data_IF_931424417016
#
_entry.id   IF_931424417016
#
_cell.length_a   1.000
_cell.length_b   1.000
_cell.length_c   1.000
_cell.angle_alpha   90.00
_cell.angle_beta   90.00
_cell.angle_gamma   90.00
#
_symmetry.space_group_name_H-M   'P 1'
#
loop_
_entity.id
_entity.type
_entity.pdbx_description
1 polymer ?
#
# COMPACT_ATOMS: atom_id res chain seq x y z
N UNK A 1 2.22 -52.48 -1.95
CA UNK A 1 3.71 -52.08 -2.11
C UNK A 1 4.08 -51.31 -3.74
N UNK A 2 3.24 -52.08 -4.51
CA UNK A 2 3.34 -51.07 -6.09
C UNK A 2 2.19 -50.27 -6.03
N UNK A 3 1.41 -49.41 -5.10
CA UNK A 3 0.79 -48.42 -5.61
C UNK A 3 1.27 -47.19 -4.35
N UNK A 4 2.34 -47.58 -3.61
CA UNK A 4 2.91 -46.82 -2.86
C UNK A 4 3.76 -45.61 -3.51
N UNK A 5 4.32 -47.07 -4.68
CA UNK A 5 5.59 -45.99 -5.34
C UNK A 5 5.14 -45.23 -6.51
N UNK A 6 3.60 -45.71 -7.04
CA UNK A 6 2.77 -44.35 -7.77
C UNK A 6 2.54 -43.28 -7.62
N UNK A 7 2.21 -43.53 -6.17
CA UNK A 7 1.83 -41.79 -5.56
C UNK A 7 2.88 -41.24 -4.53
N UNK A 8 4.43 -41.77 -4.58
CA UNK A 8 5.57 -41.05 -4.61
C UNK A 8 6.03 -40.52 -5.87
N UNK A 9 5.97 -40.97 -7.10
CA UNK A 9 6.06 -41.04 -8.67
C UNK A 9 5.22 -39.56 -8.47
N UNK A 10 4.07 -39.72 -8.47
CA UNK A 10 3.31 -38.42 -8.77
C UNK A 10 3.23 -37.18 -7.95
N UNK A 11 3.77 -37.65 -6.57
CA UNK A 11 3.68 -36.12 -5.65
C UNK A 11 5.72 -35.53 -5.66
N UNK A 12 6.10 -36.56 -6.30
CA UNK A 12 7.41 -36.03 -6.81
C UNK A 12 7.25 -35.23 -8.05
N UNK A 13 6.82 -35.29 -9.08
CA UNK A 13 6.12 -34.81 -10.20
C UNK A 13 5.43 -33.86 -9.89
N UNK A 14 4.15 -33.53 -9.14
CA UNK A 14 3.73 -32.08 -8.65
C UNK A 14 4.63 -31.18 -8.02
N UNK A 15 5.77 -31.73 -7.31
CA UNK A 15 6.54 -30.54 -6.51
C UNK A 15 7.25 -30.63 -7.10
N UNK A 16 8.07 -30.85 -8.33
CA UNK A 16 8.57 -30.79 -9.46
C UNK A 16 8.23 -29.63 -10.41
N UNK A 17 6.92 -29.70 -10.36
CA UNK A 17 6.70 -28.63 -11.21
C UNK A 17 6.38 -27.30 -10.38
N UNK A 18 5.71 -27.36 -9.33
CA UNK A 18 5.80 -26.26 -8.07
C UNK A 18 7.39 -25.34 -7.97
N UNK A 19 8.30 -26.67 -7.41
CA UNK A 19 9.56 -26.02 -7.64
C UNK A 19 10.08 -25.42 -9.00
N UNK A 20 9.72 -25.88 -10.08
CA UNK A 20 10.11 -25.23 -11.62
C UNK A 20 9.40 -23.60 -11.67
N UNK A 21 8.04 -23.60 -11.52
CA UNK A 21 6.83 -22.45 -11.15
C UNK A 21 7.79 -21.35 -10.28
N UNK A 22 7.74 -21.58 -9.05
CA UNK A 22 8.46 -20.67 -8.08
C UNK A 22 10.11 -20.35 -8.75
N UNK A 23 10.90 -21.21 -9.58
CA UNK A 23 11.78 -20.67 -10.10
C UNK A 23 11.65 -20.14 -11.21
N UNK A 24 10.78 -19.92 -12.05
CA UNK A 24 10.42 -19.34 -13.04
C UNK A 24 9.89 -18.02 -12.36
N UNK A 25 9.17 -18.00 -11.64
CA UNK A 25 9.24 -16.29 -10.85
C UNK A 25 10.20 -15.91 -10.15
N UNK A 26 11.04 -16.53 -9.17
CA UNK A 26 12.48 -16.18 -8.81
C UNK A 26 13.38 -15.69 -9.81
N UNK A 27 13.24 -16.26 -11.19
CA UNK A 27 14.39 -15.97 -12.35
C UNK A 27 14.10 -14.43 -12.85
N UNK A 28 12.52 -14.01 -12.14
CA UNK A 28 11.24 -13.00 -13.26
C UNK A 28 12.00 -11.63 -12.08
N UNK A 29 11.75 -12.66 -10.94
CA UNK A 29 11.84 -10.91 -9.65
C UNK A 29 13.23 -10.88 -9.09
N UNK A 30 14.53 -12.12 -9.35
CA UNK A 30 15.38 -11.71 -8.99
C UNK A 30 16.44 -9.95 -9.57
N UNK A 31 16.32 -10.15 -11.36
CA UNK A 31 16.61 -8.88 -11.34
C UNK A 31 15.91 -7.82 -10.89
N UNK A 32 14.79 -7.82 -10.41
CA UNK A 32 14.04 -7.05 -9.95
C UNK A 32 14.77 -6.47 -8.67
N UNK A 33 15.32 -7.25 -7.86
CA UNK A 33 15.86 -6.77 -6.01
C UNK A 33 16.78 -6.12 -6.32
N UNK A 34 17.95 -6.10 -7.07
CA UNK A 34 19.26 -4.99 -7.04
C UNK A 34 17.98 -3.66 -7.47
N UNK A 35 17.57 -3.64 -8.40
CA UNK A 35 17.13 -2.29 -8.35
C UNK A 35 16.28 -1.70 -7.41
N UNK A 36 14.65 -2.56 -6.69
CA UNK A 36 14.26 -1.96 -5.63
C UNK A 36 15.33 -1.78 -4.46
N UNK A 37 16.79 -2.09 -4.39
CA UNK A 37 17.22 -1.62 -3.34
C UNK A 37 18.15 -1.19 -3.76
N UNK A 38 18.62 -1.00 -5.03
CA UNK A 38 19.47 0.80 -5.32
C UNK A 38 18.46 1.41 -5.08
N UNK A 39 17.27 1.77 -5.63
CA UNK A 39 16.22 2.58 -5.50
C UNK A 39 15.51 3.15 -3.99
N UNK A 40 16.04 2.44 -3.15
CA UNK A 40 15.91 2.38 -1.54
C UNK A 40 17.25 3.05 -0.93
N UNK A 41 18.46 2.63 -1.58
CA UNK A 41 19.65 2.86 -1.03
C UNK A 41 19.86 4.14 -1.38
N UNK A 42 19.49 4.83 -2.39
CA UNK A 42 19.48 6.31 -3.30
C UNK A 42 18.61 6.90 -2.43
N UNK A 43 17.42 6.51 -1.99
CA UNK A 43 16.70 7.05 -1.23
C UNK A 43 16.83 7.45 0.20
N UNK A 44 17.44 6.53 0.60
CA UNK A 44 18.54 6.43 1.77
C UNK A 44 19.59 7.54 1.95
N UNK A 45 20.21 7.61 1.01
CA UNK A 45 22.16 8.47 0.43
C UNK A 45 21.07 9.92 0.36
N UNK A 46 20.16 10.16 0.03
CA UNK A 46 19.77 11.73 -0.48
C UNK A 46 18.86 11.88 1.03
N UNK A 47 18.19 11.39 1.68
CA UNK A 47 17.75 11.72 2.53
C UNK A 47 18.66 11.90 4.13
N UNK A 48 19.86 11.20 3.92
CA UNK A 48 20.99 11.90 4.83
C UNK A 48 22.04 12.85 4.53
N UNK A 49 21.91 12.89 3.07
CA UNK A 49 22.83 14.46 2.50
C UNK A 49 22.36 15.50 2.70
N UNK A 50 20.76 16.14 3.00
CA UNK A 50 20.62 17.63 3.63
C UNK A 50 20.74 18.13 2.75
N UNK A 51 21.22 18.05 1.82
CA UNK A 51 21.58 19.32 0.81
C UNK A 51 20.03 19.72 0.04
N UNK A 52 19.53 21.14 0.88
CA UNK A 52 18.61 21.79 0.19
C UNK A 52 18.56 22.48 -0.76
N UNK A 53 17.86 22.15 -2.20
CA UNK A 53 17.72 23.24 -2.93
C UNK A 53 16.59 23.86 -2.95
N UNK A 54 16.91 25.20 -2.86
CA UNK A 54 15.79 26.04 -2.92
C UNK A 54 15.36 26.50 -4.51
N UNK A 55 14.56 27.08 -4.53
CA UNK A 55 14.43 28.45 -5.37
C UNK A 55 13.82 27.69 -6.87
N UNK A 56 12.91 28.35 -6.74
CA UNK A 56 12.36 28.50 -8.56
C UNK A 56 11.67 27.55 -9.42
N UNK A 57 10.18 27.23 -9.45
CA UNK A 57 9.45 27.27 -10.37
C UNK A 57 7.86 27.59 -10.14
N UNK A 58 7.47 28.56 -11.07
CA UNK A 58 6.33 29.54 -10.87
C UNK A 58 4.64 28.70 -10.98
N UNK A 59 4.46 29.32 -10.20
CA UNK A 59 2.58 28.69 -10.20
C UNK A 59 2.18 29.22 -11.71
N UNK A 60 2.16 27.55 -12.05
CA UNK A 60 0.49 27.75 -13.15
C UNK A 60 0.70 26.10 -13.32
N UNK A 61 -0.20 25.33 -13.11
CA UNK A 61 -1.01 23.92 -13.86
C UNK A 61 -2.29 24.03 -13.17
N UNK A 62 -3.83 24.77 -13.78
CA UNK A 62 -4.72 24.34 -12.63
C UNK A 62 -4.96 22.71 -13.74
N UNK A 63 -5.58 21.35 -13.00
CA UNK A 63 -5.49 20.09 -14.08
C UNK A 63 -5.91 19.28 -12.35
N UNK A 64 -7.24 19.33 -12.75
CA UNK A 64 -7.94 17.67 -12.18
C UNK A 64 -6.85 16.42 -12.58
N UNK A 65 -6.00 16.08 -11.59
CA UNK A 65 -4.97 15.16 -11.35
C UNK A 65 -5.68 13.84 -11.04
N UNK A 66 -6.20 12.79 -11.90
CA UNK A 66 -6.26 11.43 -11.03
C UNK A 66 -6.17 10.89 -9.73
N UNK A 67 -7.16 10.62 -9.19
CA UNK A 67 -6.85 10.08 -7.70
C UNK A 67 -5.77 8.39 -7.63
N UNK A 68 -6.13 8.01 -8.79
CA UNK A 68 -5.48 6.53 -8.86
C UNK A 68 -3.67 6.55 -9.51
N UNK A 69 -3.39 7.78 -10.20
CA UNK A 69 -2.56 8.04 -10.60
C UNK A 69 -1.04 7.93 -9.12
N UNK A 70 -0.47 7.12 -8.66
CA UNK A 70 0.65 7.20 -7.99
C UNK A 70 1.49 8.60 -8.23
N UNK A 71 1.36 9.44 -7.60
CA UNK A 71 2.16 10.80 -7.83
C UNK A 71 3.59 10.37 -7.48
N UNK A 72 4.80 10.52 -7.83
CA UNK A 72 6.31 10.65 -7.98
C UNK A 72 5.94 12.41 -8.40
N UNK A 73 6.37 13.07 -6.96
CA UNK A 73 6.56 14.73 -7.78
C UNK A 73 6.55 15.64 -6.62
N UNK A 74 7.47 15.66 -5.79
CA UNK A 74 7.97 17.07 -5.11
C UNK A 74 6.81 17.68 -4.72
N UNK A 75 6.53 17.29 -2.77
CA UNK A 75 6.45 18.16 -2.02
C UNK A 75 6.26 17.01 -0.99
N UNK A 76 6.07 15.91 -0.67
CA UNK A 76 5.79 15.56 0.51
C UNK A 76 6.43 14.29 0.69
N UNK A 77 7.52 13.56 1.64
CA UNK A 77 7.62 13.01 1.83
C UNK A 77 6.56 12.07 2.54
N UNK A 78 5.79 11.07 2.09
CA UNK A 78 5.03 10.31 3.24
C UNK A 78 6.10 9.42 4.06
N UNK A 79 5.95 10.23 5.30
CA UNK A 79 6.61 9.84 6.54
C UNK A 79 5.95 8.44 7.08
N UNK A 80 5.17 7.84 6.18
CA UNK A 80 4.43 6.74 6.46
C UNK A 80 3.67 6.06 5.36
N UNK A 81 4.01 5.04 5.16
CA UNK A 81 4.00 4.52 4.29
C UNK A 81 3.40 2.28 4.40
N UNK A 82 1.95 2.37 4.31
CA UNK A 82 1.30 1.12 5.12
C UNK A 82 1.75 0.23 4.48
N UNK A 83 2.10 0.26 3.03
CA UNK A 83 2.89 -1.31 2.40
C UNK A 83 3.98 -1.55 3.16
N UNK A 84 4.90 -0.46 3.01
CA UNK A 84 6.27 -0.80 3.11
C UNK A 84 6.25 -1.39 5.00
N UNK A 85 5.29 -0.30 5.54
CA UNK A 85 5.60 -0.92 7.07
C UNK A 85 5.05 -2.51 7.59
N UNK A 86 3.64 -2.67 6.76
CA UNK A 86 3.22 -4.16 6.44
C UNK A 86 4.52 -5.32 6.41
N UNK A 87 4.83 -4.64 5.56
CA UNK A 87 6.38 -6.20 4.78
C UNK A 87 7.02 -5.97 6.08
N UNK A 88 7.53 -4.38 6.87
CA UNK A 88 8.28 -4.73 7.56
C UNK A 88 8.03 -5.63 8.86
N UNK A 89 6.84 -5.38 9.06
CA UNK A 89 6.14 -6.16 10.59
C UNK A 89 6.03 -8.29 9.89
N UNK A 90 5.88 -8.27 8.58
CA UNK A 90 5.76 -9.34 8.17
C UNK A 90 7.33 -10.03 7.92
N UNK A 91 8.02 -9.20 8.24
CA UNK A 91 9.75 -9.60 8.34
C UNK A 91 10.30 -10.02 9.49
N UNK A 92 9.17 -9.37 10.61
CA UNK A 92 10.06 -9.33 11.89
C UNK A 92 11.32 -8.04 12.12
N UNK A 93 10.82 -7.16 11.06
CA UNK A 93 11.92 -5.85 11.09
C UNK A 93 11.59 -4.86 11.87
N UNK A 94 10.24 -4.64 12.22
CA UNK A 94 9.64 -3.64 13.56
C UNK A 94 9.01 -4.72 14.08
N UNK A 95 8.06 -4.33 15.75
CA UNK A 95 7.29 -4.93 16.37
C UNK A 95 6.50 -3.82 17.09
N UNK A 96 6.49 -3.04 17.18
CA UNK A 96 5.66 -1.93 17.40
C UNK A 96 4.06 -1.89 17.07
N UNK A 97 3.71 -2.66 17.25
CA UNK A 97 2.09 -2.55 16.72
C UNK A 97 1.31 -1.58 17.55
N UNK A 98 1.62 -1.07 18.45
CA UNK A 98 1.24 -0.07 19.15
C UNK A 98 0.81 1.27 18.34
N UNK A 99 2.41 1.60 17.80
CA UNK A 99 2.44 2.64 17.05
C UNK A 99 1.91 2.54 15.79
N UNK A 100 1.81 1.14 14.88
CA UNK A 100 1.84 1.12 14.01
C UNK A 100 0.25 1.19 13.99
N UNK A 101 -0.87 0.92 15.00
CA UNK A 101 -2.04 0.65 15.33
C UNK A 101 -2.28 2.95 15.44
N UNK A 102 -1.48 3.26 16.03
CA UNK A 102 -1.73 4.66 16.15
C UNK A 102 -2.03 5.04 14.73
N UNK A 103 -0.96 5.00 14.44
CA UNK A 103 -0.55 5.73 12.47
C UNK A 103 -1.67 5.15 11.60
N UNK A 104 -1.87 4.09 11.60
CA UNK A 104 -3.36 3.71 10.27
C UNK A 104 -4.69 2.93 10.96
N UNK A 105 -4.53 3.23 12.09
CA UNK A 105 -6.18 2.95 12.85
C UNK A 105 -6.62 1.80 12.58
N UNK A 106 -5.50 0.50 12.92
CA UNK A 106 -5.47 -1.04 12.24
C UNK A 106 -4.43 -1.37 12.84
N UNK A 107 -4.33 -2.76 12.89
CA UNK A 107 -3.05 -3.38 13.58
C UNK A 107 -3.02 -4.01 11.74
N UNK A 108 -1.43 -4.47 11.88
CA UNK A 108 -0.79 -4.72 10.53
C UNK A 108 -1.78 -6.00 10.02
N UNK A 109 -2.04 -6.82 10.53
CA UNK A 109 -2.16 -8.02 10.10
C UNK A 109 -3.68 -7.67 9.15
N UNK A 110 -4.49 -7.03 9.91
CA UNK A 110 -6.01 -6.32 9.29
C UNK A 110 -5.54 -5.42 8.11
N UNK A 111 -4.41 -4.91 8.30
CA UNK A 111 -4.06 -3.82 6.93
C UNK A 111 -3.48 -4.09 5.96
N UNK A 112 -2.82 -5.57 6.02
CA UNK A 112 -2.00 -6.86 5.00
C UNK A 112 -3.26 -6.75 4.67
N UNK A 113 -4.56 -7.33 4.87
CA UNK A 113 -5.98 -7.81 4.30
C UNK A 113 -6.00 -6.72 3.40
N UNK A 114 -5.74 -5.27 3.74
CA UNK A 114 -6.21 -4.20 3.37
C UNK A 114 -5.51 -3.63 1.62
N UNK A 115 -4.51 -4.40 1.50
CA UNK A 115 -3.05 -3.16 1.11
C UNK A 115 -3.23 -3.57 -0.50
N UNK A 116 -4.22 -4.73 -0.99
CA UNK A 116 -4.68 -4.64 -2.14
C UNK A 116 -5.70 -3.99 -2.52
N UNK A 117 -6.39 -3.34 -2.00
CA UNK A 117 -7.01 -2.47 -2.60
C UNK A 117 -6.58 -0.67 -2.35
N UNK A 118 -6.54 -0.13 -3.33
CA UNK A 118 -5.53 1.19 -3.47
C UNK A 118 -6.36 2.06 -2.78
N UNK A 119 -7.77 2.24 -2.84
CA UNK A 119 -8.50 3.01 -1.96
C UNK A 119 -8.27 3.09 -0.62
N UNK A 120 -8.22 1.93 0.61
CA UNK A 120 -7.86 1.79 1.31
C UNK A 120 -5.92 2.13 1.93
N UNK A 121 -5.63 1.81 0.65
CA UNK A 121 -4.00 2.34 0.86
C UNK A 121 -3.46 3.77 0.77
N UNK A 122 -4.55 4.38 0.58
CA UNK A 122 -4.75 5.76 -0.15
C UNK A 122 -4.91 6.67 1.76
N UNK A 123 -6.05 5.80 1.91
CA UNK A 123 -6.74 6.07 3.08
C UNK A 123 -5.82 6.28 4.49
N UNK A 124 -5.45 5.00 4.26
CA UNK A 124 -4.20 4.42 5.43
C UNK A 124 -3.00 5.73 5.43
N UNK A 125 -2.71 5.98 4.35
CA UNK A 125 -1.18 6.83 4.39
C UNK A 125 -1.89 8.45 4.55
N UNK A 126 -2.89 8.23 3.78
CA UNK A 126 -3.53 9.90 3.98
C UNK A 126 -4.00 9.98 6.10
N UNK A 127 -4.11 9.00 6.83
CA UNK A 127 -4.82 9.35 8.13
C UNK A 127 -2.66 9.14 8.51
N UNK A 128 -1.92 8.51 8.20
CA UNK A 128 -0.96 8.51 8.74
C UNK A 128 -0.20 9.60 8.42
N UNK A 129 0.01 10.26 7.36
CA UNK A 129 0.55 11.47 6.76
C UNK A 129 -0.19 12.70 8.24
N UNK A 130 -1.11 12.72 8.33
CA UNK A 130 -2.09 13.98 9.22
C UNK A 130 -1.70 13.84 10.56
N UNK A 131 -1.15 12.35 10.88
CA UNK A 131 -0.82 12.44 12.52
C UNK A 131 0.69 12.47 12.37
N UNK A 132 1.49 12.38 11.47
CA UNK A 132 2.78 12.53 11.39
C UNK A 132 3.35 14.05 11.47
N UNK A 133 2.66 14.52 10.37
CA UNK A 133 2.96 16.20 9.81
C UNK A 133 2.30 16.79 10.58
N UNK A 134 1.41 17.12 10.84
CA UNK A 134 0.17 17.79 11.60
C UNK A 134 0.42 18.16 13.19
N UNK A 135 0.21 19.67 13.83
CA UNK A 135 -0.53 19.86 14.98
C UNK A 135 -1.75 19.42 15.07
N UNK A 136 -2.86 18.65 14.00
CA UNK A 136 -4.36 18.83 14.26
C UNK A 136 -4.10 17.54 14.27
N UNK A 137 -5.69 16.92 14.79
CA UNK A 137 -6.20 15.65 14.62
C UNK A 137 -6.84 15.18 13.93
N UNK A 138 -6.68 13.80 14.05
CA UNK A 138 -7.33 13.23 12.92
C UNK A 138 -9.07 13.05 12.93
N UNK A 139 -9.58 13.76 12.08
CA UNK A 139 -11.14 14.52 12.56
C UNK A 139 -11.90 13.03 11.46
N UNK A 140 -11.31 12.08 10.79
CA UNK A 140 -12.39 11.39 9.78
C UNK A 140 -12.73 10.21 10.27
N UNK A 141 -12.28 9.63 11.51
CA UNK A 141 -12.16 8.11 11.64
C UNK A 141 -13.52 7.61 11.86
N UNK A 142 -14.67 8.06 11.92
CA UNK A 142 -15.92 7.86 11.35
C UNK A 142 -16.08 7.17 10.08
N UNK A 143 -15.93 8.22 9.05
CA UNK A 143 -15.72 8.14 7.82
C UNK A 143 -15.09 6.63 7.26
N UNK A 144 -13.76 6.71 8.10
CA UNK A 144 -12.48 6.11 7.21
C UNK A 144 -13.05 4.41 8.52
N UNK A 145 -13.62 4.23 9.27
CA UNK A 145 -14.07 2.70 9.51
C UNK A 145 -15.49 2.41 9.20
N UNK A 146 -16.26 3.46 8.47
CA UNK A 146 -17.27 3.16 7.54
C UNK A 146 -16.60 2.25 6.53
N UNK A 147 -15.54 3.08 6.12
CA UNK A 147 -14.81 2.96 4.41
C UNK A 147 -14.59 1.41 4.26
N UNK A 148 -13.33 1.27 5.65
CA UNK A 148 -12.85 -0.03 5.71
C UNK A 148 -13.75 -0.88 5.57
N UNK A 149 -14.90 -0.91 6.76
CA UNK A 149 -16.03 -1.90 6.82
C UNK A 149 -16.77 -2.89 5.70
N UNK A 150 -16.98 -1.19 4.69
CA UNK A 150 -17.25 -1.60 3.34
C UNK A 150 -16.76 -2.39 2.47
N UNK A 151 -15.42 -1.56 2.41
CA UNK A 151 -14.14 -2.90 1.52
C UNK A 151 -14.44 -3.83 2.07
N UNK A 152 -14.47 -4.28 3.22
CA UNK A 152 -13.98 -5.91 3.88
C UNK A 152 -15.90 -6.19 3.29
N UNK A 153 -16.32 -5.76 3.18
CA UNK A 153 -17.73 -6.73 2.65
C UNK A 153 -18.03 -6.60 1.04
N UNK A 154 -17.39 -6.10 0.61
CA UNK A 154 -17.51 -5.48 -0.81
C UNK A 154 -17.29 -6.81 -1.41
N UNK A 155 -18.43 -6.99 -2.89
CA UNK A 155 -18.55 -7.71 -3.86
C UNK A 155 -17.15 -7.14 -4.75
N UNK A 156 -16.73 -7.98 -5.18
CA UNK A 156 -16.02 -7.69 -6.41
C UNK A 156 -15.96 -6.54 -7.36
N UNK A 157 -17.74 -6.82 -7.70
CA UNK A 157 -18.29 -6.38 -8.72
C UNK A 157 -18.12 -4.36 -8.24
N UNK A 158 -19.06 -4.45 -6.44
CA UNK A 158 -18.73 -3.08 -6.22
C UNK A 158 -17.89 -2.38 -6.19
N UNK A 159 -16.49 -3.58 -5.70
CA UNK A 159 -15.32 -2.73 -5.79
C UNK A 159 -14.88 -2.31 -7.35
N UNK A 160 -15.52 -2.92 -8.14
CA UNK A 160 -15.17 -2.38 -9.21
C UNK A 160 -16.23 -0.91 -9.99
N UNK A 161 -16.87 -1.19 -9.69
CA UNK A 161 -17.65 -0.15 -9.46
C UNK A 161 -17.61 1.09 -8.95
N UNK A 162 -16.72 1.36 -7.50
CA UNK A 162 -16.24 2.03 -6.72
C UNK A 162 -14.91 2.93 -7.83
N UNK A 163 -13.91 2.06 -8.15
CA UNK A 163 -13.32 2.56 -8.87
C UNK A 163 -13.52 3.49 -9.80
N UNK A 164 -14.91 3.04 -11.00
CA UNK A 164 -15.20 3.77 -12.47
C UNK A 164 -16.10 5.24 -11.87
N UNK A 165 -16.19 5.45 -10.19
CA UNK A 165 -17.21 6.29 -10.08
C UNK A 165 -16.10 7.64 -9.85
N UNK A 166 -15.39 8.31 -10.44
CA UNK A 166 -14.98 9.17 -10.51
C UNK A 166 -15.62 10.35 -9.27
N UNK A 167 -16.59 10.62 -9.87
CA UNK A 167 -17.53 12.06 -9.26
C UNK A 167 -18.22 11.51 -8.26
N UNK A 168 -18.20 10.47 -7.44
CA UNK A 168 -18.40 10.42 -5.64
C UNK A 168 -20.04 10.31 -5.49
N UNK A 169 -20.89 9.65 -6.88
CA UNK A 169 -22.13 9.18 -6.86
C UNK A 169 -22.37 8.52 -5.73
N UNK A 170 -21.64 7.26 -5.34
CA UNK A 170 -21.67 6.52 -4.58
C UNK A 170 -21.59 6.54 -3.46
N UNK A 171 -22.22 6.45 -2.12
CA UNK A 171 -21.79 6.62 -0.67
C UNK A 171 -20.74 6.13 -0.09
N UNK A 172 -19.69 4.91 -0.80
CA UNK A 172 -18.61 4.64 -0.14
C UNK A 172 -17.39 5.16 -0.49
N UNK A 173 -17.35 5.91 -2.10
CA UNK A 173 -17.01 6.99 -2.61
C UNK A 173 -17.12 8.38 -1.99
N UNK A 174 -18.00 8.86 -1.25
CA UNK A 174 -18.57 10.01 -0.71
C UNK A 174 -17.18 9.57 0.22
N UNK A 175 -17.43 8.76 1.19
CA UNK A 175 -16.46 8.39 2.46
C UNK A 175 -15.11 8.31 2.08
N UNK A 176 -14.60 7.86 0.76
CA UNK A 176 -13.44 8.30 0.49
C UNK A 176 -13.25 9.68 0.20
N UNK A 177 -13.67 9.85 -0.67
CA UNK A 177 -13.51 11.73 -1.26
C UNK A 177 -13.35 12.37 0.41
N UNK A 178 -14.29 12.06 1.10
CA UNK A 178 -14.68 13.40 2.48
C UNK A 178 -13.53 12.90 2.87
N UNK A 179 -12.44 11.56 3.24
CA UNK A 179 -11.21 11.42 3.61
C UNK A 179 -9.89 12.24 3.18
N UNK A 180 -9.98 12.15 2.01
CA UNK A 180 -9.06 12.65 0.97
C UNK A 180 -9.22 14.15 0.80
N UNK A 181 -10.10 14.67 1.13
CA UNK A 181 -10.00 16.77 1.33
C UNK A 181 -8.93 16.56 2.65
N UNK A 182 -8.61 17.97 2.58
CA UNK A 182 -7.73 18.50 3.38
C UNK A 182 -8.43 18.76 4.27
N UNK A 183 -8.24 18.71 5.58
CA UNK A 183 -8.88 19.44 6.96
C UNK A 183 -8.30 20.33 7.25
#
# INVERSE_FOLDING_TARGET
MKTDIREIEERMEKTGEKIRAIGEELTILSPLKPIAIGMREEFFETFLSGESMGENVDESVSGIKDPSAIWIGDDIEPVADVITDVCMFKKGLIDDNESFTALYGLDWQAAKELIEHPHMVSAMNKRANVLSTASTEWTKESEFNQLRRWTQNATPGELVDFTKDVAGVTYPKQLFLNIMRNS
#
